data_IF_005347353745
#
_entry.id   IF_005347353745
#
_cell.length_a   1.000
_cell.length_b   1.000
_cell.length_c   1.000
_cell.angle_alpha   90.00
_cell.angle_beta   90.00
_cell.angle_gamma   90.00
#
_symmetry.space_group_name_H-M   'P 1'
#
loop_
_entity.id
_entity.type
_entity.pdbx_description
1 polymer ?
#
# COMPACT_ATOMS: atom_id res chain seq x y z
N UNK A 1 12.36 -11.72 -0.73
CA UNK A 1 13.41 -10.30 -0.68
C UNK A 1 12.69 -9.66 1.09
N UNK A 2 11.00 -9.60 0.81
CA UNK A 2 11.34 -9.04 2.25
C UNK A 2 9.92 -10.28 2.36
N UNK A 3 9.92 -9.90 3.71
CA UNK A 3 8.90 -11.40 5.25
C UNK A 3 7.61 -10.81 4.28
N UNK A 4 6.84 -11.87 4.20
CA UNK A 4 4.86 -11.21 4.11
C UNK A 4 4.46 -9.84 5.47
N UNK A 5 4.88 -10.12 6.47
CA UNK A 5 4.37 -9.31 7.38
C UNK A 5 5.22 -7.99 7.14
N UNK A 6 6.43 -7.83 6.54
CA UNK A 6 6.92 -6.42 6.33
C UNK A 6 6.14 -5.75 4.87
N UNK A 7 5.53 -6.47 4.03
CA UNK A 7 4.34 -5.93 2.65
C UNK A 7 3.39 -5.99 3.77
N UNK A 8 2.68 -6.43 4.55
CA UNK A 8 1.62 -6.22 4.93
C UNK A 8 1.82 -5.09 5.89
N UNK A 9 2.58 -4.57 6.62
CA UNK A 9 2.67 -3.46 7.47
C UNK A 9 3.01 -2.47 5.98
N UNK A 10 3.86 -2.20 5.70
CA UNK A 10 4.36 -1.34 4.24
C UNK A 10 2.86 -0.84 3.69
N UNK A 11 2.01 -2.21 3.26
CA UNK A 11 1.15 -1.86 2.60
C UNK A 11 -0.30 -1.33 3.46
N UNK A 12 -0.29 -1.43 4.44
CA UNK A 12 -1.25 -0.93 5.76
C UNK A 12 -0.97 0.54 5.86
N UNK A 13 0.56 0.98 6.16
CA UNK A 13 1.26 2.14 6.25
C UNK A 13 0.51 3.52 4.82
N UNK A 14 0.54 2.56 3.79
CA UNK A 14 0.46 3.35 2.50
C UNK A 14 -1.44 3.22 2.25
N UNK A 15 -2.09 2.59 2.57
CA UNK A 15 -3.16 2.73 2.46
C UNK A 15 -4.34 3.92 3.38
N UNK A 16 -3.47 3.95 4.81
CA UNK A 16 -3.45 4.99 6.02
C UNK A 16 -3.09 6.10 5.47
N UNK A 17 -1.90 6.26 4.71
CA UNK A 17 -1.84 7.57 3.99
C UNK A 17 -3.20 8.07 3.01
N UNK A 18 -3.33 7.24 2.33
CA UNK A 18 -4.10 7.14 1.11
C UNK A 18 -5.59 7.57 1.89
N UNK A 19 -5.92 7.17 2.99
CA UNK A 19 -7.13 7.45 3.40
C UNK A 19 -6.88 8.92 4.56
N UNK A 20 -5.81 9.69 4.39
CA UNK A 20 -5.91 10.93 5.40
C UNK A 20 -5.54 10.28 6.45
N UNK A 21 -4.93 9.72 7.02
CA UNK A 21 -4.62 9.00 8.58
C UNK A 21 -2.84 8.91 8.74
N UNK A 22 -2.46 9.21 9.87
CA UNK A 22 -1.02 8.96 10.27
C UNK A 22 -0.82 7.47 9.74
N UNK A 23 0.74 7.58 9.15
CA UNK A 23 0.76 6.58 8.23
C UNK A 23 1.49 5.14 8.88
N UNK A 24 1.88 5.67 10.07
CA UNK A 24 2.44 4.59 10.96
C UNK A 24 1.97 5.13 12.79
N UNK A 25 1.68 4.47 13.04
CA UNK A 25 1.49 4.53 14.96
C UNK A 25 2.10 4.16 15.93
N UNK A 26 2.36 4.76 16.52
CA UNK A 26 2.95 4.20 17.86
C UNK A 26 2.70 3.06 18.25
N UNK A 27 1.55 2.25 18.26
CA UNK A 27 0.44 1.00 18.46
C UNK A 27 1.08 -0.20 17.43
N UNK A 28 0.92 0.69 15.71
CA UNK A 28 1.44 -0.62 15.18
C UNK A 28 2.58 -1.09 15.38
N UNK A 29 3.86 -0.02 16.05
CA UNK A 29 5.16 -0.63 15.93
C UNK A 29 4.92 -1.05 17.26
N UNK A 30 4.35 -1.12 18.27
CA UNK A 30 4.66 -1.93 18.89
C UNK A 30 4.01 -3.19 18.74
N UNK A 31 3.13 -3.49 18.14
CA UNK A 31 2.56 -5.11 17.55
C UNK A 31 3.16 -5.87 16.55
N UNK A 32 3.48 -4.87 15.88
CA UNK A 32 4.03 -5.16 14.15
C UNK A 32 6.02 -5.54 14.46
N UNK A 33 6.43 -4.47 15.93
CA UNK A 33 8.05 -4.64 15.62
C UNK A 33 8.86 -3.77 14.61
N UNK A 34 7.99 -3.41 14.12
CA UNK A 34 8.60 -2.49 12.77
C UNK A 34 8.68 -1.12 13.09
N UNK A 35 9.66 -0.30 12.94
CA UNK A 35 9.61 0.92 12.66
C UNK A 35 9.35 1.77 11.47
N UNK A 36 8.97 2.94 11.15
CA UNK A 36 8.44 3.45 9.98
C UNK A 36 9.74 3.79 9.11
N UNK A 37 11.12 3.73 9.29
CA UNK A 37 12.47 3.61 8.57
C UNK A 37 12.61 2.41 7.86
N UNK A 38 12.10 0.81 8.53
CA UNK A 38 12.11 -0.71 8.11
C UNK A 38 11.25 -0.81 7.35
N UNK A 39 10.21 0.17 6.98
CA UNK A 39 9.25 0.00 6.08
C UNK A 39 9.36 0.91 4.90
N UNK A 40 10.12 1.64 4.83
CA UNK A 40 10.46 3.14 4.07
C UNK A 40 10.83 2.35 2.32
N UNK A 41 11.56 1.22 2.46
CA UNK A 41 12.32 0.34 0.92
C UNK A 41 11.19 -0.34 0.59
N UNK A 42 10.19 -0.80 1.61
CA UNK A 42 9.14 -1.57 0.63
C UNK A 42 8.18 -1.02 0.43
N UNK A 43 7.65 0.20 0.98
CA UNK A 43 6.95 0.95 0.69
C UNK A 43 7.45 1.72 -0.52
N UNK A 44 8.19 1.84 -0.86
CA UNK A 44 8.74 2.87 -2.07
C UNK A 44 8.22 1.48 -3.15
N UNK A 45 8.93 0.74 -3.17
CA UNK A 45 8.76 -0.31 -4.19
C UNK A 45 7.16 -0.44 -4.32
N UNK A 46 5.89 -0.76 -3.22
CA UNK A 46 5.02 -0.84 -3.41
C UNK A 46 4.42 0.27 -4.10
N UNK A 47 4.69 1.85 -3.80
CA UNK A 47 4.49 3.01 -4.77
C UNK A 47 4.80 2.77 -6.07
N UNK A 48 5.84 2.35 -6.11
CA UNK A 48 6.50 2.40 -7.45
C UNK A 48 5.51 1.62 -8.65
N UNK A 49 5.09 0.12 -7.96
CA UNK A 49 4.69 -0.90 -8.71
C UNK A 49 3.13 -0.16 -8.57
N UNK A 50 1.95 0.23 -8.11
CA UNK A 50 0.70 0.69 -7.80
C UNK A 50 1.02 1.97 -8.83
N UNK A 51 2.02 3.05 -9.06
CA UNK A 51 1.77 3.50 -10.10
C UNK A 51 1.98 3.20 -11.11
N UNK A 52 2.52 1.94 -11.78
CA UNK A 52 2.35 1.42 -12.82
C UNK A 52 1.16 0.29 -13.24
N UNK A 53 0.60 -0.39 -12.02
CA UNK A 53 -0.40 -0.83 -12.11
C UNK A 53 -1.26 -0.95 -12.88
N UNK A 54 -1.91 0.86 -13.90
CA UNK A 54 -2.73 0.68 -15.07
C UNK A 54 -1.89 0.28 -16.34
N UNK A 55 -0.62 0.24 -16.29
CA UNK A 55 0.15 0.17 -17.72
C UNK A 55 -0.04 -1.11 -18.27
N UNK A 56 0.12 -2.12 -16.65
CA UNK A 56 0.78 -3.76 -16.87
C UNK A 56 -0.08 -4.19 -17.40
N UNK A 57 0.51 -5.53 -18.47
CA UNK A 57 0.28 -6.54 -19.13
C UNK A 57 -0.74 -7.26 -18.29
N UNK A 58 -1.33 -7.18 -17.27
CA UNK A 58 -1.40 -7.94 -15.99
C UNK A 58 -2.65 -6.94 -14.98
N UNK A 59 -3.97 -7.19 -15.49
CA UNK A 59 -5.05 -5.64 -15.34
C UNK A 59 -5.97 -6.85 -14.49
N UNK A 60 -6.21 -8.13 -14.30
CA UNK A 60 -7.09 -8.60 -13.31
C UNK A 60 -7.27 -7.62 -12.08
N UNK A 61 -5.81 -7.65 -11.41
CA UNK A 61 -6.58 -7.14 -9.55
C UNK A 61 -6.49 -5.71 -9.93
N UNK A 62 -6.14 -4.59 -10.77
CA UNK A 62 -6.09 -3.76 -10.78
C UNK A 62 -7.83 -3.35 -11.28
N UNK A 63 -8.44 -3.65 -12.41
CA UNK A 63 -9.80 -4.12 -12.35
C UNK A 63 -10.48 -4.33 -11.06
N UNK A 64 -10.20 -5.96 -10.88
CA UNK A 64 -11.34 -6.19 -9.89
C UNK A 64 -11.45 -4.91 -8.80
N UNK A 65 -10.28 -4.26 -8.15
CA UNK A 65 -9.98 -3.31 -6.88
C UNK A 65 -10.69 -1.65 -7.71
N UNK A 66 -10.95 -1.57 -9.19
CA UNK A 66 -11.05 -0.36 -9.04
C UNK A 66 -12.90 -0.60 -9.20
N UNK A 67 -13.42 -1.27 -8.99
CA UNK A 67 -15.10 -1.35 -8.91
C UNK A 67 -15.62 -0.95 -7.92
N UNK A 68 -16.59 -0.67 -7.77
CA UNK A 68 -17.37 0.08 -6.82
C UNK A 68 -17.65 -0.64 -5.59
N UNK A 69 -17.49 -2.12 -5.92
CA UNK A 69 -17.83 -2.62 -4.82
C UNK A 69 -16.60 -3.11 -4.13
N UNK A 70 -15.58 -2.10 -3.99
CA UNK A 70 -14.16 -2.46 -3.38
C UNK A 70 -13.57 -0.55 -3.44
N UNK A 71 -14.93 -0.04 -3.38
CA UNK A 71 -14.61 1.40 -3.42
C UNK A 71 -13.93 2.12 -4.05
N UNK A 72 -13.57 1.46 -5.56
CA UNK A 72 -12.68 1.97 -7.00
C UNK A 72 -10.92 2.12 -5.99
N UNK A 73 -10.75 1.55 -4.90
CA UNK A 73 -9.53 1.69 -4.16
C UNK A 73 -8.25 1.80 -4.84
N UNK A 74 -8.80 0.82 -6.28
CA UNK A 74 -7.46 0.63 -6.78
C UNK A 74 -6.92 2.00 -7.71
N UNK A 75 -8.10 2.94 -8.15
CA UNK A 75 -7.74 4.14 -8.49
C UNK A 75 -7.51 5.10 -7.68
N UNK A 76 -7.62 5.02 -5.98
CA UNK A 76 -7.63 6.29 -5.12
C UNK A 76 -6.39 6.08 -4.90
N UNK A 77 -5.75 4.73 -5.01
CA UNK A 77 -4.44 4.45 -4.98
C UNK A 77 -3.36 5.05 -5.79
N UNK A 78 -3.70 5.03 -7.10
CA UNK A 78 -3.04 5.41 -8.48
C UNK A 78 -3.09 7.28 -8.21
N UNK A 79 -3.99 7.63 -7.57
CA UNK A 79 -4.26 9.21 -7.78
C UNK A 79 -3.10 9.34 -6.42
N UNK A 80 -3.06 9.26 -5.21
CA UNK A 80 -2.51 9.30 -4.11
C UNK A 80 -1.24 9.11 -4.13
N UNK A 81 -0.44 9.01 -5.41
CA UNK A 81 0.94 9.13 -5.33
C UNK A 81 1.96 10.10 -5.69
#
# INVERSE_FOLDING_TARGET
KYLPSHIAAASISHALRIAGRPPWTATLQQYTGYSYDDLVPVLVEIKALVKVAPTLKIQAIFKKYSSQKYLRAALTAVQSI
#
